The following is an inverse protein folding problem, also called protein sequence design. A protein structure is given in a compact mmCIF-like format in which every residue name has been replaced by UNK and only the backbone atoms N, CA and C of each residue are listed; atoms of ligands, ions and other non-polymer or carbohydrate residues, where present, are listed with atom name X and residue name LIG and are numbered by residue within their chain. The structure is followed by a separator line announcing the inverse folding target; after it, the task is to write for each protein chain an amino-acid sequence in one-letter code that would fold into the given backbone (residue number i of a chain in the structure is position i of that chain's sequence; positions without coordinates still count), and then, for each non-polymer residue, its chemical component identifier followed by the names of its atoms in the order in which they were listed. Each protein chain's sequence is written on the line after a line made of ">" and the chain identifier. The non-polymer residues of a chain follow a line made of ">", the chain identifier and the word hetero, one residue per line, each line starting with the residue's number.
data_IF_621320870243
#
_entry.id   IF_621320870243
#
_cell.length_a   1.000
_cell.length_b   1.000
_cell.length_c   1.000
_cell.angle_alpha   90.00
_cell.angle_beta   90.00
_cell.angle_gamma   90.00
#
_symmetry.space_group_name_H-M   'P 1'
#
loop_
_entity.id
_entity.type
_entity.pdbx_description
1 polymer ?
#
# COMPACT_ATOMS: atom_id res chain seq x y z
N UNK A 1 -11.41 9.00 7.12
CA UNK A 1 -10.90 8.39 5.91
C UNK A 1 -10.59 9.78 5.04
N UNK A 2 -9.37 10.21 4.03
CA UNK A 2 -9.88 11.29 3.18
C UNK A 2 -9.69 10.97 1.90
N UNK A 3 -10.68 10.86 0.71
CA UNK A 3 -10.71 10.96 -0.47
C UNK A 3 -9.96 12.00 -1.26
N UNK A 4 -9.57 11.89 -2.09
CA UNK A 4 -8.69 12.78 -3.06
C UNK A 4 -9.01 12.61 -4.34
N UNK A 5 -9.64 13.31 -5.16
CA UNK A 5 -10.09 13.35 -6.37
C UNK A 5 -9.27 14.10 -7.21
N UNK A 6 -8.72 13.55 -8.93
CA UNK A 6 -8.49 14.81 -9.53
C UNK A 6 -9.56 15.33 -10.48
N UNK A 7 -9.35 16.53 -10.92
CA UNK A 7 -10.09 16.94 -12.26
C UNK A 7 -9.43 18.48 -12.84
N UNK A 8 -9.88 18.83 -13.82
CA UNK A 8 -9.26 19.80 -14.37
C UNK A 8 -8.64 20.73 -14.19
N UNK A 9 -8.97 21.31 -12.67
CA UNK A 9 -8.58 22.41 -11.91
C UNK A 9 -7.31 21.38 -10.63
N UNK A 10 -7.73 20.12 -10.09
CA UNK A 10 -6.84 19.63 -9.26
C UNK A 10 -5.81 19.04 -10.12
N UNK A 11 -4.44 18.27 -9.62
CA UNK A 11 -3.26 17.63 -10.25
C UNK A 11 -3.51 16.45 -9.92
N UNK A 12 -3.20 15.30 -9.96
CA UNK A 12 -2.92 14.01 -9.87
C UNK A 12 -2.41 14.28 -8.23
N UNK A 13 -3.32 13.39 -7.07
CA UNK A 13 -2.65 13.49 -5.69
C UNK A 13 -1.79 12.95 -5.65
N UNK A 14 -0.74 13.20 -4.82
CA UNK A 14 0.31 12.69 -4.45
C UNK A 14 0.43 11.09 -3.58
N UNK A 15 0.67 10.57 -4.36
CA UNK A 15 0.75 9.02 -3.43
C UNK A 15 2.04 8.43 -2.91
N UNK A 16 2.06 8.31 -1.36
CA UNK A 16 3.31 8.26 -0.86
C UNK A 16 3.72 6.78 -1.20
N UNK A 17 5.25 6.49 -0.92
CA UNK A 17 5.93 5.02 -1.39
C UNK A 17 5.04 4.31 -0.20
N UNK A 18 4.84 2.81 -0.98
CA UNK A 18 4.64 1.30 -0.40
C UNK A 18 3.27 1.68 0.44
N UNK A 19 2.51 2.98 0.38
CA UNK A 19 1.15 2.86 0.61
C UNK A 19 -0.25 2.32 -0.07
N UNK A 20 -0.99 1.56 0.95
CA UNK A 20 -1.86 0.83 -0.13
C UNK A 20 -2.93 2.04 -0.10
N UNK A 21 -3.50 1.81 -1.12
CA UNK A 21 -4.57 3.18 -1.38
C UNK A 21 -5.74 2.08 -2.75
N UNK A 22 -7.13 3.18 -2.44
CA UNK A 22 -7.85 2.12 -3.53
C UNK A 22 -8.30 3.50 -4.11
N UNK A 23 -7.84 2.89 -5.92
CA UNK A 23 -8.79 4.08 -7.21
C UNK A 23 -9.94 3.90 -7.13
N UNK A 24 -10.57 4.68 -7.45
CA UNK A 24 -11.62 4.82 -8.55
C UNK A 24 -11.66 5.98 -9.48
N UNK A 25 -12.94 5.19 -10.63
CA UNK A 25 -13.36 6.28 -11.13
C UNK A 25 -14.61 6.51 -11.60
N UNK A 26 -15.34 7.86 -10.85
CA UNK A 26 -15.92 8.84 -10.52
C UNK A 26 -17.08 9.55 -11.53
N UNK A 27 -18.42 9.46 -11.59
CA UNK A 27 -19.12 10.12 -12.38
C UNK A 27 -19.64 11.25 -11.66
N UNK A 28 -19.81 12.80 -12.35
CA UNK A 28 -21.24 13.64 -11.42
C UNK A 28 -22.21 13.15 -11.46
N UNK A 29 -23.22 13.15 -10.31
CA UNK A 29 -24.94 13.07 -10.31
C UNK A 29 -24.88 14.20 -11.49
N UNK A 30 -26.33 13.50 -12.50
CA UNK A 30 -27.05 14.17 -13.09
C UNK A 30 -26.37 14.94 -14.59
N UNK A 31 -25.46 14.64 -14.60
CA UNK A 31 -24.78 14.78 -15.92
C UNK A 31 -25.01 13.37 -16.74
N UNK A 32 -25.76 13.14 -18.33
CA UNK A 32 -25.82 12.56 -19.22
C UNK A 32 -25.11 11.97 -19.87
N UNK A 33 -23.63 12.49 -19.88
CA UNK A 33 -22.56 12.35 -20.69
C UNK A 33 -21.76 11.74 -19.71
N UNK A 34 -21.63 10.29 -20.02
CA UNK A 34 -21.11 8.94 -19.13
C UNK A 34 -19.42 9.32 -19.40
N UNK A 35 -18.83 10.14 -20.42
CA UNK A 35 -17.63 10.18 -20.95
C UNK A 35 -16.91 11.11 -20.00
N UNK A 36 -17.39 11.60 -19.08
CA UNK A 36 -16.02 12.76 -17.54
C UNK A 36 -16.07 11.59 -16.78
N UNK A 37 -15.25 10.58 -16.40
CA UNK A 37 -14.59 10.11 -15.54
C UNK A 37 -13.55 11.26 -14.70
N UNK A 38 -13.60 11.05 -13.64
CA UNK A 38 -12.95 11.52 -12.77
C UNK A 38 -12.29 10.45 -12.31
N UNK A 39 -10.86 10.44 -11.86
CA UNK A 39 -9.97 9.50 -11.17
C UNK A 39 -9.95 10.27 -9.47
N UNK A 40 -10.42 9.30 -8.62
CA UNK A 40 -10.17 9.44 -7.49
C UNK A 40 -9.42 8.59 -6.87
N UNK A 41 -8.86 8.56 -5.57
CA UNK A 41 -8.31 7.77 -4.76
C UNK A 41 -8.60 7.75 -2.58
N UNK A 42 -8.49 6.60 -2.50
CA UNK A 42 -8.34 6.98 -1.00
C UNK A 42 -7.01 5.80 0.07
N UNK A 43 -6.10 7.00 0.32
CA UNK A 43 -5.55 6.21 1.13
C UNK A 43 -5.99 4.77 2.54
N UNK A 44 -5.46 3.95 2.13
CA UNK A 44 -5.94 2.40 3.98
C UNK A 44 -5.15 3.44 4.66
N UNK A 45 -5.81 3.59 5.81
CA UNK A 45 -4.96 4.31 6.69
C UNK A 45 -4.34 3.16 7.65
N UNK A 46 -3.15 3.30 7.49
CA UNK A 46 -2.10 2.25 8.57
C UNK A 46 -2.24 2.51 10.15
N UNK A 47 -2.84 3.51 10.78
CA UNK A 47 -3.31 3.91 12.39
C UNK A 47 -4.90 2.44 12.40
N UNK A 48 -5.15 2.25 11.80
CA UNK A 48 -5.80 1.51 11.51
C UNK A 48 -5.94 -0.40 11.81
N UNK A 49 -6.50 -1.25 12.26
CA UNK A 49 -6.25 -2.78 12.36
C UNK A 49 -6.67 -2.85 10.75
N UNK A 50 -5.50 -3.57 10.13
CA UNK A 50 -5.40 -4.07 8.87
C UNK A 50 -6.41 -5.32 8.63
N UNK A 51 -6.56 -6.34 10.00
CA UNK A 51 -7.44 -7.77 9.93
C UNK A 51 -8.26 -7.17 10.86
N UNK A 52 -9.85 -7.72 10.41
CA UNK A 52 -10.80 -7.43 11.42
C UNK A 52 -11.43 -8.31 11.63
N UNK A 53 -12.03 -8.64 12.46
CA UNK A 53 -12.61 -10.23 13.03
C UNK A 53 -14.02 -10.04 12.90
N UNK A 54 -14.08 -10.69 12.62
CA UNK A 54 -15.71 -10.81 12.12
C UNK A 54 -16.40 -11.52 13.42
N UNK A 55 -17.64 -11.33 14.28
CA UNK A 55 -17.79 -12.30 15.22
C UNK A 55 -18.88 -12.79 14.86
N UNK A 56 -19.31 -14.12 15.51
CA UNK A 56 -20.33 -14.84 15.61
C UNK A 56 -21.01 -16.08 14.07
N UNK A 57 -19.74 -16.01 13.09
CA UNK A 57 -19.61 -17.13 12.38
C UNK A 57 -19.55 -18.56 13.10
N UNK A 58 -20.21 -19.82 13.26
CA UNK A 58 -19.88 -20.42 14.03
C UNK A 58 -19.71 -21.61 13.19
N UNK A 59 -19.50 -21.69 11.64
CA UNK A 59 -18.90 -22.17 10.80
C UNK A 59 -17.43 -22.45 11.13
N UNK A 60 -16.96 -21.88 11.04
CA UNK A 60 -15.31 -20.99 11.00
C UNK A 60 -14.68 -20.83 12.65
N UNK A 61 -13.77 -21.13 13.12
CA UNK A 61 -12.72 -20.84 14.06
C UNK A 61 -12.94 -19.04 14.18
N UNK A 62 -12.32 -18.51 12.99
CA UNK A 62 -12.34 -17.18 12.84
C UNK A 62 -12.50 -17.07 11.89
N UNK A 63 -13.34 -15.70 11.31
CA UNK A 63 -13.44 -15.36 10.00
C UNK A 63 -12.99 -13.30 10.34
N UNK A 64 -12.22 -13.14 9.13
CA UNK A 64 -11.67 -12.10 9.04
C UNK A 64 -11.67 -11.50 8.09
N UNK A 65 -11.78 -9.75 7.84
CA UNK A 65 -11.38 -9.17 6.34
C UNK A 65 -10.58 -8.04 6.98
N UNK A 66 -10.34 -7.99 5.28
CA UNK A 66 -9.35 -7.06 5.06
C UNK A 66 -9.86 -5.08 4.68
N UNK A 67 -8.93 -4.52 5.96
CA UNK A 67 -9.63 -2.92 5.60
C UNK A 67 -9.93 -2.84 4.31
N UNK A 68 -9.17 -2.68 3.86
CA UNK A 68 -9.31 -2.19 2.38
C UNK A 68 -10.19 -2.76 1.72
N UNK A 69 -10.77 -3.97 1.98
CA UNK A 69 -12.27 -4.62 1.54
C UNK A 69 -13.63 -3.94 1.88
N UNK A 70 -13.64 -3.32 2.72
CA UNK A 70 -14.52 -2.94 4.15
C UNK A 70 -14.72 -1.36 3.19
N UNK A 71 -12.88 -0.35 3.15
CA UNK A 71 -13.26 0.69 2.50
C UNK A 71 -13.93 0.66 0.77
N UNK A 72 -13.76 -0.47 -0.02
CA UNK A 72 -14.10 -0.59 -1.21
C UNK A 72 -15.48 -0.79 -1.46
N UNK A 73 -15.69 -1.40 -0.50
CA UNK A 73 -17.49 -1.96 -0.52
C UNK A 73 -17.84 -0.75 -0.24
N UNK A 74 -17.46 0.11 0.89
CA UNK A 74 -18.16 1.59 1.28
C UNK A 74 -18.12 2.77 0.86
N UNK A 75 -16.89 2.66 -0.41
CA UNK A 75 -16.30 3.67 -1.01
C UNK A 75 -17.18 4.84 -1.36
N UNK A 76 -18.53 4.79 -1.96
CA UNK A 76 -19.68 5.15 -2.27
C UNK A 76 -20.25 6.44 -1.36
N UNK A 77 -19.98 5.83 -0.15
CA UNK A 77 -20.22 7.11 0.91
C UNK A 77 -19.76 8.05 1.08
N UNK A 78 -18.16 7.80 0.23
CA UNK A 78 -16.91 8.97 0.36
C UNK A 78 -17.05 10.53 -0.39
N UNK A 79 -17.82 9.45 -1.67
CA UNK A 79 -18.32 10.30 -2.49
C UNK A 79 -19.68 10.87 -2.86
N UNK A 80 -20.43 11.72 -2.16
CA UNK A 80 -21.60 11.64 -1.87
C UNK A 80 -22.38 12.33 -3.14
N UNK A 81 -21.66 13.26 -4.03
CA UNK A 81 -22.30 13.86 -5.06
C UNK A 81 -21.75 13.31 -6.34
N UNK A 82 -20.86 11.97 -6.10
CA UNK A 82 -20.76 11.30 -7.45
C UNK A 82 -21.05 9.82 -7.39
N UNK A 83 -21.50 9.12 -8.73
CA UNK A 83 -21.64 7.61 -8.60
C UNK A 83 -20.05 7.10 -9.17
N UNK A 84 -19.79 5.89 -8.02
CA UNK A 84 -18.52 5.59 -8.44
C UNK A 84 -18.60 4.25 -9.38
N UNK A 85 -17.93 5.10 -10.02
CA UNK A 85 -18.27 3.42 -11.56
C UNK A 85 -17.63 2.21 -11.13
N UNK A 86 -15.95 2.33 -11.15
CA UNK A 86 -15.24 1.02 -10.28
C UNK A 86 -14.13 1.72 -9.61
N UNK A 87 -13.61 0.37 -8.42
CA UNK A 87 -13.00 0.62 -7.98
C UNK A 87 -11.30 -0.10 -7.96
N UNK A 88 -10.82 -0.42 -7.45
CA UNK A 88 -9.57 -1.62 -7.10
C UNK A 88 -8.42 -0.64 -6.76
N UNK A 89 -8.07 -1.83 -5.25
CA UNK A 89 -6.36 -1.37 -4.66
C UNK A 89 -5.42 -1.18 -5.43
N UNK A 90 -4.45 -0.25 -5.38
CA UNK A 90 -2.97 -0.39 -6.09
C UNK A 90 -2.25 0.42 -5.15
N UNK A 91 -1.04 0.35 -5.38
CA UNK A 91 0.24 0.12 -4.30
C UNK A 91 1.48 0.87 -5.08
N UNK A 92 2.06 1.52 -5.27
CA UNK A 92 3.66 2.02 -5.61
C UNK A 92 4.68 1.77 -4.61
N UNK A 93 5.79 1.80 -5.49
CA UNK A 93 7.30 1.68 -4.89
C UNK A 93 7.71 2.65 -5.76
N UNK A 94 8.62 3.52 -5.20
CA UNK A 94 9.23 4.49 -5.64
C UNK A 94 10.88 4.05 -5.60
N UNK A 95 11.37 4.80 -6.60
CA UNK A 95 12.97 4.81 -6.17
C UNK A 95 13.58 5.40 -5.09
N UNK A 96 14.43 4.68 -4.50
CA UNK A 96 14.57 4.86 -2.86
C UNK A 96 16.38 5.35 -2.94
N UNK A 97 17.34 5.26 -4.02
CA UNK A 97 18.60 5.51 -4.22
C UNK A 97 18.32 6.83 -3.34
N UNK A 98 19.90 7.28 -2.73
CA UNK A 98 20.35 8.29 -2.71
C UNK A 98 21.06 8.13 -3.15
N UNK A 99 21.64 9.25 -4.47
CA UNK A 99 22.60 9.54 -4.79
C UNK A 99 23.47 10.63 -4.59
N UNK A 100 24.14 10.79 -3.58
CA UNK A 100 24.80 11.65 -2.34
C UNK A 100 26.97 11.90 -2.74
N UNK A 101 26.49 12.91 -3.48
CA UNK A 101 27.82 13.19 -3.97
C UNK A 101 28.95 14.05 -3.29
N UNK A 102 29.36 12.74 -2.02
CA UNK A 102 30.08 13.46 -1.13
C UNK A 102 31.15 14.64 -1.47
N UNK A 103 31.56 14.80 -2.98
CA UNK A 103 32.88 15.63 -2.87
C UNK A 103 32.05 17.06 -3.38
N UNK A 104 31.06 16.88 -3.14
CA UNK A 104 30.10 18.92 -3.84
C UNK A 104 29.28 19.01 -2.68
N UNK A 105 29.31 18.48 -1.43
CA UNK A 105 28.63 18.34 -0.45
C UNK A 105 29.22 19.61 0.60
N UNK A 106 29.27 20.93 0.88
CA UNK A 106 29.44 21.91 1.65
C UNK A 106 28.85 21.60 3.10
N UNK A 107 28.04 20.97 2.97
CA UNK A 107 26.96 20.66 4.13
C UNK A 107 26.48 19.35 4.12
N UNK A 108 26.90 18.42 4.65
CA UNK A 108 26.48 16.67 4.06
C UNK A 108 25.06 16.79 5.21
N UNK A 109 24.99 17.55 5.69
CA UNK A 109 23.65 17.10 6.81
C UNK A 109 22.06 18.11 5.89
N UNK A 110 22.65 18.94 5.31
CA UNK A 110 21.28 19.49 4.44
C UNK A 110 21.03 18.97 3.09
N UNK A 111 22.18 18.31 2.85
CA UNK A 111 22.18 17.53 1.55
C UNK A 111 21.42 16.31 1.48
N UNK A 112 21.93 15.15 2.44
CA UNK A 112 21.12 14.22 3.61
C UNK A 112 19.57 14.56 3.45
N UNK A 113 18.95 15.66 4.37
CA UNK A 113 17.60 16.51 4.53
C UNK A 113 17.56 16.45 3.32
N UNK A 114 17.76 17.24 2.31
CA UNK A 114 17.08 17.08 0.70
C UNK A 114 17.19 16.17 -0.18
N UNK A 115 17.84 14.91 0.05
CA UNK A 115 17.73 13.35 -0.26
C UNK A 115 16.89 12.62 0.84
N UNK A 116 16.72 13.04 1.55
CA UNK A 116 15.16 12.48 2.11
C UNK A 116 13.70 13.45 1.55
N UNK A 117 13.96 14.29 1.60
CA UNK A 117 13.06 14.88 1.11
C UNK A 117 12.67 14.51 -0.37
N UNK A 118 13.67 14.50 -0.96
CA UNK A 118 13.90 14.05 -2.73
C UNK A 118 12.76 12.09 -2.55
N UNK A 119 13.18 11.57 -1.78
CA UNK A 119 13.11 10.00 -1.57
C UNK A 119 11.62 9.91 -1.09
N UNK A 120 10.81 10.90 -0.70
CA UNK A 120 9.40 10.86 -1.04
C UNK A 120 8.80 11.01 -2.08
N UNK A 121 9.37 11.87 -3.21
CA UNK A 121 9.12 11.94 -4.53
C UNK A 121 9.59 11.26 -4.99
N UNK A 122 10.66 10.28 -5.39
CA UNK A 122 11.26 9.64 -6.37
C UNK A 122 10.57 8.90 -7.09
N UNK A 123 11.30 8.75 -8.18
CA UNK A 123 10.07 8.51 -9.91
C UNK A 123 9.74 7.07 -9.32
N UNK A 124 8.39 6.07 -10.12
CA UNK A 124 7.82 5.31 -9.03
C UNK A 124 8.13 4.30 -10.23
N UNK A 125 8.84 2.85 -9.98
CA UNK A 125 9.82 2.40 -10.16
C UNK A 125 8.98 0.70 -10.12
N UNK A 126 7.47 0.90 -9.43
CA UNK A 126 6.93 -0.48 -9.35
C UNK A 126 5.95 -0.14 -9.31
N UNK A 127 4.68 -0.37 -9.97
CA UNK A 127 2.97 -0.22 -9.61
C UNK A 127 2.32 -1.60 -9.33
N UNK A 128 2.06 -2.27 -8.50
CA UNK A 128 1.00 -3.15 -7.85
C UNK A 128 -0.32 -3.20 -8.30
N UNK A 129 -0.86 -3.71 -8.75
CA UNK A 129 -2.62 -3.68 -9.40
C UNK A 129 -3.07 -5.01 -9.05
N UNK A 130 -4.46 -4.74 -8.75
CA UNK A 130 -4.87 -6.71 -8.57
C UNK A 130 -5.43 -6.75 -10.19
N UNK A 131 -4.96 -7.94 -10.62
CA UNK A 131 -5.43 -8.55 -11.87
C UNK A 131 -6.61 -8.28 -12.81
N UNK A 132 -7.77 -8.09 -12.03
CA UNK A 132 -9.11 -7.34 -12.59
C UNK A 132 -8.90 -6.13 -12.79
N UNK A 133 -7.83 -5.18 -12.65
CA UNK A 133 -8.13 -3.98 -12.52
C UNK A 133 -8.85 -3.18 -13.83
N UNK A 134 -10.17 -2.42 -13.70
CA UNK A 134 -10.51 -1.93 -14.71
C UNK A 134 -8.90 -1.07 -16.02
N UNK A 135 -9.45 -1.40 -17.18
CA UNK A 135 -8.37 -0.75 -18.09
C UNK A 135 -8.25 0.30 -18.64
N UNK A 136 -9.79 1.47 -18.01
CA UNK A 136 -9.42 3.15 -17.62
C UNK A 136 -8.77 3.77 -16.75
N UNK A 137 -9.26 2.37 -15.26
CA UNK A 137 -8.25 3.25 -14.19
C UNK A 137 -6.81 2.73 -14.36
N UNK A 138 -6.31 1.52 -14.66
CA UNK A 138 -5.00 1.19 -14.95
C UNK A 138 -4.00 2.18 -15.87
N UNK A 139 -4.85 3.01 -17.42
CA UNK A 139 -4.81 3.64 -17.97
C UNK A 139 -4.18 5.16 -17.56
N UNK A 140 -5.04 5.48 -16.42
CA UNK A 140 -4.80 6.59 -15.79
C UNK A 140 -3.78 6.62 -14.95
N UNK A 141 -3.15 5.44 -14.26
CA UNK A 141 -2.23 5.18 -12.96
C UNK A 141 -0.83 5.08 -14.01
N UNK A 142 -0.96 4.19 -14.97
CA UNK A 142 0.21 4.08 -16.56
C UNK A 142 0.46 5.41 -17.05
N UNK A 143 -0.07 6.61 -16.75
CA UNK A 143 0.52 7.78 -17.86
C UNK A 143 0.69 9.02 -16.47
N UNK A 144 -0.28 8.73 -15.16
CA UNK A 144 0.05 9.43 -14.07
C UNK A 144 1.55 9.39 -13.73
N UNK A 145 1.77 8.27 -13.40
CA UNK A 145 3.34 7.41 -12.94
C UNK A 145 4.39 6.92 -14.39
N UNK A 146 4.35 7.31 -14.86
CA UNK A 146 4.85 7.36 -16.67
C UNK A 146 6.04 5.76 -16.43
N UNK A 147 4.53 4.78 -16.34
CA UNK A 147 4.99 3.30 -15.87
C UNK A 147 4.94 2.16 -17.58
N UNK A 148 5.91 1.71 -17.28
CA UNK A 148 5.91 0.82 -18.62
C UNK A 148 5.46 -0.20 -18.38
N UNK A 149 4.99 -1.03 -19.22
CA UNK A 149 4.33 -2.79 -18.69
C UNK A 149 4.92 -3.68 -17.61
N UNK A 150 6.45 -3.29 -17.87
CA UNK A 150 7.17 -4.97 -17.30
C UNK A 150 7.67 -4.43 -16.05
N UNK A 151 6.80 -2.83 -15.65
CA UNK A 151 6.98 -2.28 -14.09
C UNK A 151 5.78 -2.63 -13.71
N UNK A 152 4.49 -3.29 -14.16
CA UNK A 152 2.95 -3.21 -13.65
C UNK A 152 2.85 -4.51 -13.06
N UNK A 153 2.42 -4.65 -11.82
CA UNK A 153 2.68 -6.12 -11.10
C UNK A 153 1.13 -6.41 -11.41
N UNK A 154 0.26 -7.22 -11.74
CA UNK A 154 -0.95 -7.87 -11.86
C UNK A 154 -0.87 -9.18 -10.78
N UNK A 155 -1.85 -8.99 -10.02
CA UNK A 155 -1.74 -9.85 -8.29
C UNK A 155 -2.69 -9.98 -8.11
N UNK A 156 -3.24 -11.36 -8.22
CA UNK A 156 -4.35 -12.16 -7.94
C UNK A 156 -4.33 -12.74 -6.54
N UNK A 157 -5.00 -11.18 -5.46
CA UNK A 157 -4.95 -11.10 -3.90
C UNK A 157 -4.64 -10.14 -3.61
N UNK A 158 -4.77 -10.53 -1.92
CA UNK A 158 -3.52 -8.55 -1.73
C UNK A 158 -2.57 -8.16 -2.01
N UNK A 159 -3.02 -6.95 -2.17
CA UNK A 159 -1.24 -6.49 -3.09
C UNK A 159 0.11 -6.11 -1.45
N UNK A 160 -0.48 -6.06 -0.57
CA UNK A 160 0.09 -6.02 1.09
C UNK A 160 0.12 -6.99 1.97
N UNK A 161 1.12 -8.02 2.04
CA UNK A 161 1.33 -8.70 2.48
C UNK A 161 1.84 -8.77 3.84
N UNK A 162 2.44 -7.64 4.65
CA UNK A 162 2.67 -7.09 6.22
C UNK A 162 1.71 -8.06 7.13
N UNK A 163 0.44 -7.36 6.61
CA UNK A 163 -0.77 -8.08 7.34
C UNK A 163 -0.45 -9.86 7.99
N UNK A 164 -0.12 -10.61 7.08
CA UNK A 164 0.31 -11.87 7.09
C UNK A 164 0.74 -11.84 9.13
N UNK A 165 1.93 -11.12 9.26
CA UNK A 165 2.80 -11.19 10.33
C UNK A 165 1.52 -10.90 11.62
N UNK A 166 0.54 -10.31 11.52
CA UNK A 166 -0.49 -9.90 12.72
C UNK A 166 -1.12 -11.16 12.31
N UNK A 167 -1.41 -11.91 11.66
CA UNK A 167 -2.14 -12.95 10.88
C UNK A 167 -1.68 -14.02 12.06
N UNK A 168 -0.39 -14.31 11.96
CA UNK A 168 0.51 -15.23 12.36
C UNK A 168 0.09 -15.29 14.16
N UNK A 169 -0.16 -13.80 14.63
CA UNK A 169 -0.15 -13.77 15.81
C UNK A 169 -1.98 -14.40 16.63
N UNK A 170 -2.93 -14.24 15.71
CA UNK A 170 -4.30 -15.08 16.25
C UNK A 170 -3.66 -15.43 17.45
N UNK A 171 -4.88 -15.70 17.86
CA UNK A 171 -5.01 -16.97 19.90
C UNK A 171 -5.95 -18.50 19.02
N UNK A 172 -5.36 -18.82 19.38
CA UNK A 172 -5.98 -20.36 19.45
C UNK A 172 -5.39 -21.31 17.98
N UNK A 173 -4.52 -20.82 16.94
CA UNK A 173 -3.88 -21.40 16.27
C UNK A 173 -2.41 -22.03 16.51
N UNK A 174 -2.06 -22.28 17.88
CA UNK A 174 -0.50 -22.39 17.89
C UNK A 174 -0.01 -24.26 16.94
N UNK A 175 -1.02 -24.62 17.29
CA UNK A 175 -1.46 -25.88 16.37
C UNK A 175 -1.04 -26.10 15.59
N UNK A 176 -0.92 -24.66 14.47
CA UNK A 176 -0.94 -24.64 12.75
C UNK A 176 0.71 -23.81 12.73
N UNK A 177 1.50 -23.65 14.00
CA UNK A 177 2.37 -22.40 14.23
C UNK A 177 3.27 -23.52 14.13
N UNK A 178 4.84 -23.07 13.34
CA UNK A 178 6.36 -24.33 13.92
C UNK A 178 6.27 -23.75 14.91
N UNK A 179 7.03 -24.71 15.67
CA UNK A 179 7.46 -24.41 17.20
C UNK A 179 8.85 -23.78 17.89
N UNK A 180 9.08 -22.75 18.22
CA UNK A 180 10.19 -21.52 18.14
C UNK A 180 11.40 -22.42 18.27
N UNK A 181 12.17 -22.24 17.13
CA UNK A 181 13.74 -22.41 17.42
C UNK A 181 14.34 -22.34 18.09
N UNK A 182 14.99 -23.32 19.33
CA UNK A 182 16.08 -23.46 20.54
C UNK A 182 17.36 -23.60 19.63
N UNK A 183 17.88 -22.36 19.32
CA UNK A 183 19.67 -22.51 18.70
C UNK A 183 20.46 -23.10 19.74
N UNK A 184 20.50 -24.45 19.83
CA UNK A 184 22.41 -24.81 19.97
C UNK A 184 23.28 -23.76 20.57
N UNK A 185 24.02 -23.77 21.66
CA UNK A 185 24.93 -22.78 22.18
C UNK A 185 26.09 -23.39 21.11
N UNK A 186 26.57 -22.35 21.22
CA UNK A 186 28.19 -22.97 21.08
C UNK A 186 28.97 -22.87 21.73
N UNK A 187 30.18 -24.12 22.13
CA UNK A 187 30.49 -24.69 23.10
C UNK A 187 31.44 -23.75 23.41
N UNK A 188 32.44 -23.23 22.48
CA UNK A 188 33.16 -22.43 22.56
C UNK A 188 33.33 -21.62 23.26
N UNK A 189 31.96 -20.81 22.57
CA UNK A 189 31.68 -19.19 23.22
C UNK A 189 31.00 -19.33 25.11
N UNK A 190 30.90 -20.47 25.24
CA UNK A 190 30.18 -20.65 26.60
C UNK A 190 31.43 -20.49 27.48
N UNK A 191 32.55 -20.67 27.13
CA UNK A 191 33.83 -20.72 28.44
C UNK A 191 34.37 -19.09 28.76
N UNK A 192 33.83 -18.31 27.78
CA UNK A 192 34.17 -16.63 27.71
C UNK A 192 33.11 -15.60 28.12
N UNK A 193 33.90 -14.99 29.30
CA UNK A 193 32.86 -14.24 30.35
C UNK A 193 32.49 -13.10 29.12
N UNK A 194 32.51 -12.77 28.27
CA UNK A 194 32.52 -11.61 26.93
C UNK A 194 33.35 -11.95 25.31
N UNK A 195 32.86 -11.06 24.54
CA UNK A 195 32.99 -11.67 23.34
C UNK A 195 34.03 -11.21 23.09
N UNK A 196 35.28 -10.14 24.09
CA UNK A 196 36.61 -9.64 23.52
C UNK A 196 37.24 -10.48 24.11
N UNK A 197 37.66 -11.79 25.04
CA UNK A 197 38.57 -12.35 25.82
C UNK A 197 38.92 -13.22 24.56
#
# INVERSE_FOLDING_TARGET
>A
LTPMAMDSARPFPLIRNKTLNIGALIAKKGKKDKEELEFATVQVPSVLPRIIEIPGDKKYKTTVVLLEEIIERNIGKLFLSNTVVCTCPYRIIRNADLTIDEDEAADLLTEIEKQLKKRQWGEVIRLDVEEKMDPRLLKILKMEFDMKEEDIHYINGPLDLTFLMKMYKLEGFDDQKVPPYTPAPVKEMMTYEDIFT
#
